data_IF_153370004211
#
_entry.id   IF_153370004211
#
_cell.length_a   1.000
_cell.length_b   1.000
_cell.length_c   1.000
_cell.angle_alpha   90.00
_cell.angle_beta   90.00
_cell.angle_gamma   90.00
#
_symmetry.space_group_name_H-M   'P 1'
#
loop_
_entity.id
_entity.type
_entity.pdbx_description
1 polymer ?
#
# COMPACT_ATOMS: atom_id res chain seq x y z
N UNK A 1 -14.22 13.34 -0.10
CA UNK A 1 -13.19 13.41 -1.25
C UNK A 1 -12.17 14.09 -1.12
N UNK A 2 -11.12 14.05 -1.55
CA UNK A 2 -9.96 14.75 -2.08
C UNK A 2 -9.92 15.47 -2.85
N UNK A 3 -9.74 16.38 -3.92
CA UNK A 3 -9.75 16.59 -5.41
C UNK A 3 -8.47 16.27 -5.37
N UNK A 4 -8.55 15.71 -6.80
CA UNK A 4 -6.81 15.01 -7.53
C UNK A 4 -6.97 15.01 -8.97
N UNK A 5 -5.85 14.80 -9.37
CA UNK A 5 -5.80 14.77 -10.98
C UNK A 5 -4.92 13.76 -11.48
N UNK A 6 -5.48 12.52 -11.81
CA UNK A 6 -4.28 11.40 -12.34
C UNK A 6 -3.77 11.24 -13.55
N UNK A 7 -2.64 11.50 -13.89
CA UNK A 7 -1.78 11.15 -15.04
C UNK A 7 -1.37 10.19 -15.30
N UNK A 8 -1.60 9.36 -16.09
CA UNK A 8 -0.91 7.81 -16.63
C UNK A 8 -0.11 8.39 -17.62
N UNK A 9 1.04 7.52 -16.65
CA UNK A 9 2.16 8.07 -16.94
C UNK A 9 3.00 6.31 -17.78
N UNK A 10 2.49 5.83 -17.84
CA UNK A 10 2.62 3.90 -18.41
C UNK A 10 1.41 3.66 -19.15
N UNK A 11 0.81 4.61 -20.39
CA UNK A 11 -0.20 3.97 -21.17
C UNK A 11 0.71 3.13 -22.24
N UNK A 12 1.89 2.63 -21.99
CA UNK A 12 2.36 1.70 -22.70
C UNK A 12 4.05 1.50 -22.12
N UNK A 13 4.39 0.38 -22.76
CA UNK A 13 6.25 0.16 -22.34
C UNK A 13 7.49 1.50 -22.28
N UNK A 14 7.02 1.71 -23.88
CA UNK A 14 7.95 2.39 -24.44
C UNK A 14 8.08 3.66 -23.75
N UNK A 15 7.02 4.41 -23.85
CA UNK A 15 6.35 5.66 -22.86
C UNK A 15 6.52 5.81 -21.99
N UNK A 16 6.49 4.74 -20.84
CA UNK A 16 7.22 4.66 -19.41
C UNK A 16 8.66 4.92 -19.55
N UNK A 17 8.86 3.76 -20.62
CA UNK A 17 10.46 3.54 -20.47
C UNK A 17 11.38 4.72 -20.78
N UNK A 18 10.85 5.49 -21.97
CA UNK A 18 12.12 6.84 -22.31
C UNK A 18 11.35 7.93 -21.65
N UNK A 19 10.32 8.02 -21.50
CA UNK A 19 9.69 9.59 -20.71
C UNK A 19 9.44 9.45 -19.17
N UNK A 20 9.62 8.77 -19.32
CA UNK A 20 8.87 8.98 -17.44
C UNK A 20 9.53 8.00 -16.50
N UNK A 21 10.12 7.00 -16.34
CA UNK A 21 11.21 6.53 -15.68
C UNK A 21 12.24 7.39 -15.44
N UNK A 22 12.53 7.57 -15.91
CA UNK A 22 14.36 8.93 -15.52
C UNK A 22 13.80 10.03 -14.93
N UNK A 23 12.34 10.44 -14.81
CA UNK A 23 11.69 11.52 -14.08
C UNK A 23 11.44 11.19 -12.79
N UNK A 24 11.42 9.57 -12.47
CA UNK A 24 10.83 9.39 -11.02
C UNK A 24 12.00 9.16 -10.35
N UNK A 25 11.76 9.16 -8.65
CA UNK A 25 12.93 9.49 -8.05
C UNK A 25 13.79 7.97 -7.67
N UNK A 26 12.77 6.65 -7.80
CA UNK A 26 13.22 5.56 -7.44
C UNK A 26 13.09 4.93 -9.02
N UNK A 27 12.61 5.49 -9.89
CA UNK A 27 12.23 4.62 -11.42
C UNK A 27 11.33 3.96 -11.43
N UNK A 28 10.05 4.06 -10.56
CA UNK A 28 8.88 3.78 -10.19
C UNK A 28 7.60 4.41 -9.63
N UNK A 29 6.85 4.27 -10.34
CA UNK A 29 5.40 4.78 -9.81
C UNK A 29 4.57 3.98 -8.95
N UNK A 30 3.96 4.77 -7.89
CA UNK A 30 3.06 6.06 -8.02
C UNK A 30 4.03 7.46 -7.56
N UNK A 31 4.13 8.80 -7.54
CA UNK A 31 4.67 9.51 -7.49
C UNK A 31 3.16 10.49 -7.13
N UNK A 32 3.23 11.57 -5.49
CA UNK A 32 2.19 12.15 -5.32
C UNK A 32 2.80 13.71 -6.04
N UNK A 33 2.24 14.74 -6.51
CA UNK A 33 2.82 16.04 -6.60
C UNK A 33 1.59 16.82 -5.43
N UNK A 34 2.17 17.46 -4.20
CA UNK A 34 1.20 18.28 -3.56
C UNK A 34 1.85 19.61 -3.25
N UNK A 35 1.28 19.99 -3.95
CA UNK A 35 2.04 21.92 -3.64
C UNK A 35 3.82 21.88 -4.76
N UNK A 36 4.70 22.03 -3.79
CA UNK A 36 6.02 22.03 -3.98
C UNK A 36 6.46 20.29 -3.20
N UNK A 37 5.71 20.19 -2.55
CA UNK A 37 6.43 18.15 -2.16
C UNK A 37 6.18 17.45 -3.38
N UNK A 38 7.01 16.93 -3.99
CA UNK A 38 7.46 15.49 -4.20
C UNK A 38 7.36 14.24 -3.83
N UNK A 39 6.38 13.17 -3.55
CA UNK A 39 6.69 12.36 -2.31
C UNK A 39 6.47 10.95 -3.56
N UNK A 40 7.78 10.09 -3.63
CA UNK A 40 7.68 8.25 -4.32
C UNK A 40 7.07 7.73 -2.83
N UNK A 41 7.25 6.42 -3.27
CA UNK A 41 6.77 5.03 -2.26
C UNK A 41 5.21 5.13 -2.18
N UNK A 42 4.50 3.83 -2.25
CA UNK A 42 2.67 4.31 -2.30
C UNK A 42 2.51 4.09 -1.03
N UNK A 43 3.73 4.14 0.00
CA UNK A 43 3.08 3.53 1.84
C UNK A 43 3.21 4.83 2.17
N UNK A 44 4.31 6.05 1.58
CA UNK A 44 4.89 6.90 2.05
C UNK A 44 3.67 7.84 1.67
N UNK A 45 3.27 7.84 0.25
CA UNK A 45 2.40 8.57 -0.12
C UNK A 45 0.69 8.85 0.65
N UNK A 46 0.90 7.64 0.67
CA UNK A 46 -0.59 6.73 1.63
C UNK A 46 -0.69 7.53 3.03
N UNK A 47 0.07 7.54 3.41
CA UNK A 47 0.69 8.32 5.12
C UNK A 47 0.17 9.58 5.53
N UNK A 48 0.51 10.29 4.30
CA UNK A 48 0.83 11.90 4.12
C UNK A 48 -0.12 12.38 3.96
N UNK A 49 -1.20 11.45 2.56
CA UNK A 49 -2.70 12.10 3.03
C UNK A 49 -3.52 11.78 3.79
N UNK A 50 -3.28 10.35 4.34
CA UNK A 50 -4.15 9.98 5.36
C UNK A 50 -3.67 11.30 6.31
N UNK A 51 -2.47 11.73 6.91
CA UNK A 51 -2.14 12.91 7.89
C UNK A 51 -2.76 13.96 7.74
N UNK A 52 -2.74 14.50 6.29
CA UNK A 52 -3.63 15.32 5.79
C UNK A 52 -5.25 15.84 5.76
N UNK A 53 -5.99 14.55 5.73
CA UNK A 53 -7.39 14.32 6.15
C UNK A 53 -7.48 14.42 7.44
N UNK A 54 -6.36 14.34 8.32
CA UNK A 54 -6.97 13.68 10.05
C UNK A 54 -7.26 12.58 10.46
N UNK A 55 -6.58 11.01 9.15
CA UNK A 55 -7.18 9.71 9.27
C UNK A 55 -5.76 8.85 9.70
N UNK A 56 -4.81 9.77 10.44
CA UNK A 56 -3.74 8.77 10.49
C UNK A 56 -3.24 8.52 12.16
N UNK A 57 -4.54 8.23 12.68
CA UNK A 57 -4.50 7.42 14.39
C UNK A 57 -4.39 8.90 15.31
N UNK A 58 -4.80 8.64 16.62
CA UNK A 58 -5.16 10.08 17.56
C UNK A 58 -3.41 10.18 18.53
N UNK A 59 -2.74 9.02 18.20
CA UNK A 59 -1.59 8.73 19.11
C UNK A 59 -0.28 8.38 18.07
N UNK A 60 1.22 8.20 18.90
CA UNK A 60 2.37 7.84 18.72
C UNK A 60 1.99 6.69 18.06
N UNK A 61 1.18 5.95 19.81
CA UNK A 61 1.04 4.44 19.31
C UNK A 61 0.19 3.68 18.57
N UNK A 62 -0.53 4.30 18.58
CA UNK A 62 -1.99 3.88 17.07
C UNK A 62 -1.13 4.27 15.87
N UNK A 63 -0.66 5.41 15.53
CA UNK A 63 0.59 5.44 14.44
C UNK A 63 1.60 4.21 14.05
N UNK A 64 1.84 3.56 14.87
CA UNK A 64 2.97 2.56 14.93
C UNK A 64 2.27 1.67 14.51
N UNK A 65 0.86 1.10 15.79
CA UNK A 65 0.35 0.17 14.60
C UNK A 65 0.09 0.24 13.41
N UNK A 66 -0.39 0.92 13.28
CA UNK A 66 -1.60 0.94 11.76
C UNK A 66 -0.07 1.16 10.30
N UNK A 67 1.15 1.59 10.93
CA UNK A 67 2.40 1.41 10.03
C UNK A 67 3.11 -0.33 10.19
N UNK A 68 2.71 -0.56 11.41
CA UNK A 68 3.34 -2.31 11.37
C UNK A 68 2.17 -2.60 10.70
N UNK A 69 1.04 -2.92 10.63
CA UNK A 69 -0.34 -3.88 9.82
C UNK A 69 -0.08 -3.01 8.08
N UNK A 70 0.81 -1.44 7.87
CA UNK A 70 0.35 -0.98 6.33
C UNK A 70 1.47 -2.15 5.61
N UNK A 71 3.00 -1.69 6.45
CA UNK A 71 3.96 -2.34 6.02
C UNK A 71 4.21 -3.84 5.78
N UNK A 72 3.29 -4.81 6.69
CA UNK A 72 3.12 -6.11 6.48
C UNK A 72 1.99 -6.85 5.51
N UNK A 73 1.18 -5.74 5.32
CA UNK A 73 -0.07 -5.73 4.05
C UNK A 73 1.01 -5.86 2.75
N UNK A 74 1.97 -4.49 2.78
CA UNK A 74 3.00 -4.66 1.54
C UNK A 74 3.49 -5.38 1.15
N UNK A 75 4.07 -6.34 2.38
CA UNK A 75 5.28 -7.23 2.02
C UNK A 75 4.35 -8.74 1.28
N UNK A 76 3.19 -9.00 1.99
CA UNK A 76 2.19 -9.40 1.22
C UNK A 76 2.20 -9.76 -0.46
N UNK A 77 1.57 -8.35 -0.04
CA UNK A 77 1.33 -8.07 -1.56
C UNK A 77 2.14 -8.35 -2.54
N UNK A 78 3.84 -7.45 -2.42
CA UNK A 78 4.79 -7.88 -2.81
C UNK A 78 5.15 -9.11 -3.03
N UNK A 79 5.07 -10.14 -2.44
CA UNK A 79 4.73 -11.55 -2.33
C UNK A 79 3.85 -12.32 -4.09
N UNK A 80 3.01 -11.35 -3.54
CA UNK A 80 1.53 -11.78 -4.66
C UNK A 80 2.33 -11.66 -5.97
N UNK A 81 2.66 -10.15 -6.09
CA UNK A 81 2.98 -9.22 -7.58
C UNK A 81 4.28 -10.12 -8.24
N UNK A 82 5.18 -10.83 -6.85
CA UNK A 82 6.42 -11.60 -7.54
C UNK A 82 6.01 -12.85 -8.50
N UNK A 83 4.83 -13.52 -7.34
CA UNK A 83 4.77 -14.62 -8.13
C UNK A 83 3.99 -14.69 -9.23
N UNK A 84 2.83 -13.60 -9.76
CA UNK A 84 2.03 -13.09 -10.44
C UNK A 84 3.32 -13.01 -11.73
N UNK A 85 4.49 -12.28 -11.67
CA UNK A 85 4.98 -11.74 -12.92
C UNK A 85 6.75 -12.80 -12.97
N UNK A 86 6.84 -13.52 -11.95
CA UNK A 86 7.77 -14.39 -12.32
C UNK A 86 7.77 -15.95 -12.26
N UNK A 87 6.50 -16.12 -11.67
CA UNK A 87 6.39 -17.70 -11.36
C UNK A 87 5.03 -18.14 -11.25
N UNK A 88 4.08 -17.87 -12.01
CA UNK A 88 2.67 -17.73 -12.09
C UNK A 88 1.79 -19.14 -12.20
N UNK A 89 2.43 -20.16 -12.94
CA UNK A 89 2.38 -20.88 -13.24
C UNK A 89 2.37 -22.48 -12.56
N UNK A 90 3.77 -22.62 -12.06
CA UNK A 90 3.92 -23.20 -10.85
C UNK A 90 3.92 -22.81 -9.39
N UNK A 91 3.73 -21.58 -9.58
CA UNK A 91 3.74 -20.67 -7.75
C UNK A 91 2.40 -20.58 -7.51
N UNK A 92 1.51 -20.59 -8.21
CA UNK A 92 0.05 -19.57 -7.73
C UNK A 92 -0.62 -21.06 -6.64
N UNK A 93 -0.62 -22.44 -6.48
CA UNK A 93 -1.34 -22.92 -5.83
C UNK A 93 -0.35 -23.25 -4.79
N UNK A 94 0.97 -22.99 -4.68
CA UNK A 94 1.17 -23.16 -3.04
C UNK A 94 1.20 -21.71 -2.61
N UNK A 95 1.49 -20.84 -3.51
CA UNK A 95 1.40 -19.42 -2.79
C UNK A 95 -0.10 -18.91 -1.96
N UNK A 96 -1.16 -19.58 -2.98
CA UNK A 96 -2.84 -19.95 -2.47
C UNK A 96 -2.38 -20.37 -1.07
N UNK A 97 -1.84 -21.54 -0.87
CA UNK A 97 -1.68 -22.70 0.77
C UNK A 97 -1.30 -22.01 1.09
N UNK A 98 -0.31 -21.67 0.99
CA UNK A 98 0.21 -21.05 1.97
C UNK A 98 -0.52 -19.07 2.75
N UNK A 99 -1.21 -18.31 1.64
CA UNK A 99 -1.71 -17.12 1.80
C UNK A 99 -2.68 -17.45 3.46
N UNK A 100 -3.27 -18.24 3.54
CA UNK A 100 -4.33 -18.09 5.00
C UNK A 100 -2.63 -17.94 6.42
N UNK A 101 -1.88 -18.65 6.17
CA UNK A 101 -0.66 -18.33 7.47
C UNK A 101 -0.06 -17.35 7.45
N UNK A 102 -0.13 -16.56 5.88
CA UNK A 102 0.47 -15.02 5.82
C UNK A 102 -0.62 -14.39 6.32
N UNK A 103 -1.95 -14.95 6.73
CA UNK A 103 -3.59 -13.44 7.34
C UNK A 103 -2.79 -13.68 8.69
N UNK A 104 -2.76 -14.68 9.49
CA UNK A 104 -2.93 -15.12 10.08
C UNK A 104 -2.52 -13.97 11.53
N UNK A 105 -1.58 -13.57 11.04
CA UNK A 105 -0.72 -12.17 12.24
C UNK A 105 -1.78 -10.97 12.16
N UNK A 106 -1.93 -10.84 11.09
CA UNK A 106 -2.76 -9.71 11.10
C UNK A 106 -4.52 -9.93 11.77
N UNK A 107 -4.56 -11.14 11.56
CA UNK A 107 -6.13 -11.38 12.14
C UNK A 107 -6.28 -11.69 13.66
N UNK A 108 -4.67 -12.08 14.43
CA UNK A 108 -4.48 -11.69 15.80
C UNK A 108 -4.25 -10.44 16.15
N UNK A 109 -3.73 -9.93 15.55
CA UNK A 109 -3.65 -8.37 15.70
C UNK A 109 -4.45 -7.65 15.82
N UNK A 110 -5.68 -7.76 14.97
CA UNK A 110 -6.85 -7.43 14.80
C UNK A 110 -7.67 -7.70 16.04
N UNK A 111 -7.84 -8.98 16.36
CA UNK A 111 -8.22 -9.31 17.18
C UNK A 111 -7.85 -8.70 19.15
N UNK A 112 -6.52 -8.35 18.87
CA UNK A 112 -5.78 -7.79 20.18
C UNK A 112 -5.97 -6.37 20.48
N UNK A 113 -6.30 -5.61 19.20
CA UNK A 113 -6.23 -3.95 18.89
C UNK A 113 -7.60 -3.47 18.77
N UNK A 114 -8.67 -4.03 18.29
CA UNK A 114 -10.04 -3.55 18.28
C UNK A 114 -11.19 -4.75 17.73
N UNK A 115 -12.62 -4.38 18.13
CA UNK A 115 -13.06 -5.01 17.90
C UNK A 115 -14.20 -5.29 16.34
N UNK A 116 -13.73 -3.74 15.49
CA UNK A 116 -14.31 -3.99 14.11
C UNK A 116 -12.98 -2.79 13.13
N UNK A 117 -11.93 -2.48 13.69
CA UNK A 117 -11.09 -1.67 13.01
C UNK A 117 -9.60 -1.83 13.43
N UNK A 118 -8.36 -1.38 13.22
CA UNK A 118 -7.21 -1.31 13.50
C UNK A 118 -7.02 -0.15 14.48
N UNK A 119 -7.75 1.14 14.16
CA UNK A 119 -8.37 2.04 15.24
C UNK A 119 -9.45 1.93 15.01
N UNK A 120 -9.59 3.54 16.18
CA UNK A 120 -11.49 3.80 16.12
C UNK A 120 -12.01 4.34 15.06
N UNK A 121 -11.43 4.51 13.94
CA UNK A 121 -11.94 4.90 12.47
C UNK A 121 -10.98 4.37 11.46
N UNK A 122 -11.77 4.43 10.43
CA UNK A 122 -10.78 4.03 8.96
C UNK A 122 -9.87 4.72 8.74
N UNK A 123 -8.93 4.07 9.10
CA UNK A 123 -7.76 4.74 8.39
C UNK A 123 -6.65 3.82 7.01
N UNK A 124 -5.44 4.28 7.09
CA UNK A 124 -4.89 4.10 5.71
C UNK A 124 -4.55 2.42 5.56
N UNK A 125 -4.60 1.94 6.61
CA UNK A 125 -4.05 0.31 6.66
C UNK A 125 -5.66 -0.36 6.23
N UNK A 126 -6.64 0.12 6.67
CA UNK A 126 -8.03 -0.32 6.10
C UNK A 126 -8.04 -0.39 4.19
N UNK A 127 -7.65 1.33 3.74
CA UNK A 127 -7.33 0.98 2.37
C UNK A 127 -6.47 0.46 1.87
N UNK A 128 -5.25 -0.42 2.45
CA UNK A 128 -4.63 -1.45 1.87
C UNK A 128 -4.87 -2.82 1.95
N UNK A 129 -6.69 -3.29 2.48
CA UNK A 129 -6.83 -4.47 2.89
C UNK A 129 -8.08 -4.61 2.24
N UNK A 130 -8.38 -3.20 1.47
CA UNK A 130 -9.90 -3.49 0.94
C UNK A 130 -9.77 -2.56 -0.67
N UNK A 131 -9.52 -3.15 -0.99
CA UNK A 131 -9.32 -2.80 -2.64
C UNK A 131 -10.72 -3.05 -3.17
N UNK A 132 -11.96 -2.45 -3.49
CA UNK A 132 -12.94 -3.04 -4.90
C UNK A 132 -12.26 -3.50 -6.07
#
# INVERSE_FOLDING_TARGET
NVDYEEINVAPDFETWLNEWKGKMPFGQAPLLQDGDLELAQSMAILRHLSRKVGRSGASIEDRAKLDMITDHVEDIRSGYVKMIYTNYEDGKEDYIKALGDKLKPLDTLLQKWGDDYITKSIAYADYNQFRP
#
